data_IF_439561845759
#
_entry.id   IF_439561845759
#
_cell.length_a   1.000
_cell.length_b   1.000
_cell.length_c   1.000
_cell.angle_alpha   90.00
_cell.angle_beta   90.00
_cell.angle_gamma   90.00
#
_symmetry.space_group_name_H-M   'P 1'
#
loop_
_entity.id
_entity.type
_entity.pdbx_description
1 polymer ?
#
# COMPACT_ATOMS: atom_id res chain seq x y z
N UNK A 1 8.88 12.70 14.40
CA UNK A 1 9.53 11.75 14.87
C UNK A 1 8.84 10.67 13.49
N UNK A 2 10.09 10.51 12.74
CA UNK A 2 10.27 9.64 11.83
C UNK A 2 10.76 8.02 12.65
N UNK A 3 9.19 7.22 12.63
CA UNK A 3 9.79 5.89 13.30
C UNK A 3 10.55 5.12 12.24
N UNK A 4 11.52 4.52 12.10
CA UNK A 4 12.10 3.82 11.67
C UNK A 4 11.04 2.50 11.46
N UNK A 5 10.50 2.19 10.06
CA UNK A 5 10.07 1.01 10.03
C UNK A 5 11.57 -0.06 10.21
N UNK A 6 11.38 -1.00 11.05
CA UNK A 6 12.40 -1.90 11.38
C UNK A 6 12.07 -3.17 9.97
N UNK A 7 13.05 -3.71 9.42
CA UNK A 7 13.08 -4.64 8.15
C UNK A 7 12.05 -5.91 9.03
N UNK A 8 11.79 -5.94 10.11
CA UNK A 8 11.24 -7.52 10.34
C UNK A 8 9.46 -6.98 10.96
N UNK A 9 9.09 -5.57 10.97
CA UNK A 9 7.78 -5.57 11.44
C UNK A 9 6.82 -5.29 10.40
N UNK A 10 5.81 -6.16 10.57
CA UNK A 10 4.58 -6.28 9.57
C UNK A 10 3.66 -5.79 10.39
N UNK A 11 2.76 -4.98 9.12
CA UNK A 11 2.31 -3.57 9.11
C UNK A 11 0.52 -4.57 8.72
N UNK A 12 -1.20 -3.62 9.12
CA UNK A 12 -1.71 -3.72 8.68
C UNK A 12 -1.66 -2.45 7.99
N UNK A 13 -2.43 -2.11 6.69
CA UNK A 13 -2.73 -0.57 6.06
C UNK A 13 -3.63 -0.36 5.52
N UNK A 14 -4.65 -0.06 6.52
CA UNK A 14 -6.40 0.12 6.21
C UNK A 14 -6.83 0.84 5.28
N UNK A 15 -6.89 -0.04 3.60
CA UNK A 15 -7.39 1.15 2.58
C UNK A 15 -8.72 2.05 2.81
N UNK A 16 -8.44 3.42 2.97
CA UNK A 16 -9.28 4.94 3.47
C UNK A 16 -10.18 4.60 2.11
N UNK A 17 -10.20 3.86 0.64
CA UNK A 17 -10.91 3.89 -0.31
C UNK A 17 -12.22 3.28 0.14
N UNK A 18 -12.38 2.15 1.51
CA UNK A 18 -13.36 1.42 2.11
C UNK A 18 -14.27 2.52 3.27
N UNK A 19 -13.48 3.90 3.58
CA UNK A 19 -13.77 4.69 4.45
C UNK A 19 -15.17 5.29 4.59
N UNK A 20 -16.06 5.82 5.21
CA UNK A 20 -17.16 6.60 4.96
C UNK A 20 -16.41 8.08 5.05
N UNK A 21 -16.60 8.49 3.65
CA UNK A 21 -15.93 10.15 3.70
C UNK A 21 -16.46 10.94 4.70
N UNK A 22 -17.96 10.72 5.13
CA UNK A 22 -18.45 11.96 5.98
C UNK A 22 -17.86 12.15 7.28
N UNK A 23 -17.03 10.64 7.77
CA UNK A 23 -16.93 10.88 9.05
C UNK A 23 -15.31 10.18 8.78
N UNK A 24 -14.42 10.25 7.98
CA UNK A 24 -13.02 9.64 7.91
C UNK A 24 -12.23 10.25 8.74
N UNK A 25 -12.31 11.74 9.16
CA UNK A 25 -11.68 11.86 10.74
C UNK A 25 -11.47 11.13 11.79
N UNK A 26 -12.61 10.84 12.04
CA UNK A 26 -13.24 10.11 13.36
C UNK A 26 -12.70 8.52 13.13
N UNK A 27 -12.94 7.84 11.62
CA UNK A 27 -12.82 6.63 11.63
C UNK A 27 -10.99 6.14 11.53
N UNK A 28 -10.08 7.20 11.16
CA UNK A 28 -8.95 7.40 11.28
C UNK A 28 -8.51 6.84 12.88
N UNK A 29 -8.63 8.40 13.81
CA UNK A 29 -8.78 8.32 15.24
C UNK A 29 -8.97 6.64 15.83
N UNK A 30 -10.15 6.08 15.03
CA UNK A 30 -10.39 4.75 15.93
C UNK A 30 -9.14 3.72 15.44
N UNK A 31 -9.12 3.69 14.39
CA UNK A 31 -7.90 3.21 13.58
C UNK A 31 -7.00 3.34 14.17
N UNK A 32 -6.12 4.42 14.44
CA UNK A 32 -5.17 4.86 15.26
C UNK A 32 -5.35 4.03 16.84
N UNK A 33 -5.85 4.71 17.79
CA UNK A 33 -6.35 3.97 18.43
C UNK A 33 -6.16 2.64 19.42
N UNK A 34 -7.25 1.69 18.21
CA UNK A 34 -6.77 0.52 18.06
C UNK A 34 -5.62 -0.35 17.61
N UNK A 35 -4.25 1.12 17.80
CA UNK A 35 -3.03 0.62 17.54
C UNK A 35 -2.36 0.17 16.49
N UNK A 36 -3.08 0.45 15.30
CA UNK A 36 -2.61 0.90 13.98
C UNK A 36 -1.49 2.17 13.50
N UNK A 37 -0.34 1.75 12.74
CA UNK A 37 0.25 2.78 12.77
C UNK A 37 0.41 3.02 10.78
N UNK A 38 0.31 2.26 10.09
CA UNK A 38 -0.29 2.65 8.55
C UNK A 38 -1.87 2.69 8.45
N UNK A 39 -1.52 4.00 7.02
CA UNK A 39 -2.99 4.18 6.38
C UNK A 39 -2.79 4.11 4.77
N UNK A 40 -3.35 3.19 3.95
CA UNK A 40 -3.34 2.98 2.50
C UNK A 40 -4.07 3.88 1.94
N UNK A 41 -3.79 4.43 1.01
CA UNK A 41 -4.35 6.07 0.32
C UNK A 41 -4.17 5.57 -0.95
N UNK A 42 -5.21 5.47 -1.80
CA UNK A 42 -5.42 4.82 -2.79
C UNK A 42 -5.96 6.19 -4.14
N UNK A 43 -5.08 6.62 -5.15
CA UNK A 43 -5.12 8.19 -5.65
C UNK A 43 -5.42 7.33 -7.05
N UNK A 44 -6.83 7.48 -7.89
CA UNK A 44 -7.04 7.16 -9.05
C UNK A 44 -7.57 8.51 -9.54
N UNK A 45 -7.26 8.01 -10.91
CA UNK A 45 -7.43 9.16 -12.18
C UNK A 45 -8.56 9.19 -13.46
N UNK A 46 -9.00 7.91 -13.05
CA UNK A 46 -10.07 7.48 -14.06
C UNK A 46 -9.33 7.22 -15.59
N UNK A 47 -7.77 7.25 -15.67
CA UNK A 47 -7.29 6.82 -16.97
C UNK A 47 -6.46 5.64 -16.54
N UNK A 48 -5.55 5.51 -15.93
CA UNK A 48 -4.98 4.39 -15.36
C UNK A 48 -5.53 2.93 -15.06
N UNK A 49 -6.77 3.45 -14.26
CA UNK A 49 -8.29 2.98 -13.84
C UNK A 49 -9.21 2.99 -13.96
N UNK A 50 -10.65 2.17 -14.59
CA UNK A 50 -11.80 3.13 -14.74
C UNK A 50 -12.30 3.75 -13.23
N UNK A 51 -11.76 4.21 -12.52
CA UNK A 51 -12.37 4.89 -11.66
C UNK A 51 -11.83 6.06 -11.35
N UNK A 52 -12.15 7.44 -10.67
CA UNK A 52 -11.67 8.52 -9.91
C UNK A 52 -11.81 8.02 -8.47
N UNK A 53 -10.81 8.59 -7.39
CA UNK A 53 -11.31 8.10 -6.18
C UNK A 53 -10.98 9.67 -5.59
N UNK A 54 -9.96 10.21 -5.28
CA UNK A 54 -9.74 11.48 -4.56
C UNK A 54 -8.37 11.85 -5.23
N UNK A 55 -8.05 12.86 -4.44
CA UNK A 55 -6.68 13.44 -4.78
C UNK A 55 -6.23 14.44 -3.43
N UNK A 56 -4.78 14.96 -3.85
CA UNK A 56 -4.01 15.59 -2.68
C UNK A 56 -4.66 16.52 -1.43
N UNK A 57 -6.37 17.25 -2.43
CA UNK A 57 -6.55 17.74 -1.44
C UNK A 57 -7.38 17.51 -0.26
N UNK A 58 -7.95 16.11 -0.61
CA UNK A 58 -8.13 15.27 0.35
C UNK A 58 -6.91 14.67 1.38
N UNK A 59 -5.92 14.20 0.78
CA UNK A 59 -5.08 13.78 1.28
C UNK A 59 -4.05 15.13 2.46
N UNK A 60 -4.61 16.13 2.02
CA UNK A 60 -3.73 16.81 3.00
C UNK A 60 -4.52 17.78 3.90
N UNK A 61 -6.08 17.37 3.94
CA UNK A 61 -7.07 17.83 4.84
C UNK A 61 -7.41 16.42 6.06
N UNK A 62 -7.12 15.52 5.65
CA UNK A 62 -6.68 14.35 6.83
C UNK A 62 -5.52 14.13 7.38
N UNK A 63 -4.24 14.82 6.82
CA UNK A 63 -3.17 14.65 7.33
C UNK A 63 -2.88 14.70 8.50
N UNK A 64 -3.25 16.05 9.27
CA UNK A 64 -3.72 16.51 10.66
C UNK A 64 -4.35 15.63 11.52
N UNK A 65 -5.16 14.60 11.07
CA UNK A 65 -5.86 13.86 11.82
C UNK A 65 -5.10 12.40 12.32
N UNK A 66 -3.96 12.46 12.19
CA UNK A 66 -3.36 11.31 12.93
C UNK A 66 -2.13 11.17 12.57
N UNK A 67 -1.36 10.29 13.41
CA UNK A 67 0.02 10.41 13.10
C UNK A 67 0.48 8.81 12.21
N UNK A 68 -0.44 8.44 11.77
CA UNK A 68 0.24 7.14 11.19
C UNK A 68 0.84 7.24 10.03
N UNK A 69 1.55 6.46 9.16
CA UNK A 69 2.15 6.33 8.01
C UNK A 69 1.23 6.22 6.59
N UNK A 70 1.42 7.59 6.16
CA UNK A 70 0.82 7.37 4.60
C UNK A 70 1.28 6.79 3.81
N UNK A 71 0.94 5.62 2.92
CA UNK A 71 1.39 4.81 1.88
C UNK A 71 0.28 5.60 0.91
N UNK A 72 0.98 5.85 -0.21
CA UNK A 72 0.34 6.68 -1.15
C UNK A 72 0.25 6.10 -2.22
N UNK A 73 -0.67 4.98 -3.13
CA UNK A 73 -0.75 4.72 -3.93
C UNK A 73 -1.05 5.10 -5.18
N UNK A 74 -0.07 4.94 -6.00
CA UNK A 74 -0.89 6.16 -7.05
C UNK A 74 -1.41 5.07 -8.58
N UNK A 75 -2.91 4.90 -8.41
CA UNK A 75 -2.92 4.51 -10.14
C UNK A 75 -3.43 5.74 -10.32
N UNK A 76 -2.19 6.10 -11.28
CA UNK A 76 -2.53 7.09 -12.06
C UNK A 76 -1.65 7.27 -13.60
N UNK A 77 -2.25 7.67 -14.66
CA UNK A 77 -1.19 7.99 -16.13
C UNK A 77 -0.43 9.07 -15.26
N UNK A 78 1.07 8.83 -16.32
CA UNK A 78 2.30 9.74 -15.74
C UNK A 78 2.57 9.83 -14.20
N UNK A 79 2.65 9.26 -13.37
CA UNK A 79 2.69 10.07 -11.81
C UNK A 79 4.05 10.48 -11.69
N UNK A 80 4.81 10.92 -12.41
CA UNK A 80 5.90 11.45 -12.18
C UNK A 80 5.92 13.13 -12.35
N UNK A 81 4.19 13.51 -12.59
CA UNK A 81 4.15 14.70 -12.63
C UNK A 81 3.59 15.40 -11.19
N UNK A 82 2.69 14.35 -9.95
CA UNK A 82 2.49 14.65 -9.22
C UNK A 82 3.42 13.86 -7.92
N UNK A 83 4.36 13.77 -7.69
CA UNK A 83 5.36 13.12 -6.70
C UNK A 83 5.45 14.32 -5.74
N UNK A 84 5.98 15.42 -6.19
CA UNK A 84 6.17 16.72 -5.26
C UNK A 84 4.95 17.36 -4.51
N UNK A 85 3.77 17.30 -5.45
CA UNK A 85 2.18 17.69 -4.77
C UNK A 85 1.88 16.28 -3.92
N UNK A 86 1.89 15.05 -4.07
CA UNK A 86 1.72 14.09 -3.29
C UNK A 86 2.64 14.08 -1.98
N UNK A 87 3.92 14.21 -2.26
CA UNK A 87 4.55 14.41 -1.10
C UNK A 87 4.18 15.59 0.20
N UNK A 88 4.13 16.60 -0.88
CA UNK A 88 3.79 17.84 0.26
C UNK A 88 1.77 17.86 0.85
N UNK A 89 0.73 17.06 0.27
CA UNK A 89 -0.29 17.04 0.79
C UNK A 89 0.07 15.97 2.26
N UNK A 90 1.08 15.29 2.59
CA UNK A 90 1.40 14.41 3.51
C UNK A 90 1.69 12.79 3.19
N UNK A 91 1.98 12.33 2.01
CA UNK A 91 2.52 11.33 2.09
C UNK A 91 4.04 10.50 2.58
N UNK A 92 3.86 9.45 3.07
CA UNK A 92 5.52 8.99 3.94
C UNK A 92 6.04 8.10 2.48
N UNK A 93 5.30 7.43 1.81
CA UNK A 93 5.71 5.96 1.05
C UNK A 93 4.63 6.55 -0.28
N UNK A 94 5.48 6.67 -1.01
CA UNK A 94 4.44 7.12 -2.77
C UNK A 94 4.75 5.66 -3.00
N UNK A 95 4.07 4.70 -4.12
CA UNK A 95 3.49 4.14 -4.72
C UNK A 95 3.41 4.28 -6.32
N UNK A 96 4.41 4.37 -7.15
CA UNK A 96 3.94 4.01 -8.63
C UNK A 96 3.68 2.58 -9.70
N UNK A 97 2.65 2.64 -10.30
CA UNK A 97 2.71 1.34 -10.96
C UNK A 97 3.95 1.20 -12.33
N UNK A 98 4.44 -0.07 -11.95
CA UNK A 98 4.99 -0.17 -13.47
C UNK A 98 4.60 0.22 -14.84
N UNK A 99 3.28 -0.32 -15.24
CA UNK A 99 2.86 -0.23 -16.11
C UNK A 99 2.20 1.37 -16.67
N UNK A 100 2.58 2.16 -15.41
CA UNK A 100 1.96 3.76 -15.59
C UNK A 100 2.84 4.89 -16.18
N UNK A 101 4.10 4.14 -15.27
CA UNK A 101 5.45 4.99 -15.31
C UNK A 101 6.14 4.93 -16.59
N UNK A 102 6.47 6.15 -17.07
CA UNK A 102 7.64 6.26 -18.43
C UNK A 102 9.37 5.68 -17.80
N UNK A 103 9.76 6.47 -16.68
CA UNK A 103 10.46 6.51 -16.23
C UNK A 103 10.91 6.40 -14.91
N UNK A 104 11.19 5.01 -14.56
CA UNK A 104 10.44 4.51 -13.52
C UNK A 104 11.80 4.81 -12.71
N UNK A 105 13.19 4.77 -12.93
CA UNK A 105 14.30 5.02 -11.87
C UNK A 105 14.18 6.48 -11.86
N UNK A 106 14.08 7.19 -12.66
CA UNK A 106 14.04 8.56 -12.48
C UNK A 106 12.98 9.05 -11.20
N UNK A 107 11.67 8.45 -11.46
CA UNK A 107 10.77 8.84 -10.70
C UNK A 107 10.80 8.16 -9.85
N UNK A 108 11.20 6.75 -9.10
CA UNK A 108 12.06 6.75 -7.74
C UNK A 108 13.17 7.37 -6.77
N UNK A 109 13.78 8.16 -7.95
CA UNK A 109 15.09 8.65 -7.31
C UNK A 109 13.99 10.17 -6.95
N UNK A 110 13.24 10.70 -7.85
CA UNK A 110 12.63 11.98 -7.26
C UNK A 110 11.52 11.75 -5.99
N UNK A 111 10.87 10.84 -6.49
CA UNK A 111 10.29 10.53 -4.76
C UNK A 111 11.67 10.27 -3.94
N UNK A 112 12.49 9.63 -3.84
CA UNK A 112 13.37 9.57 -2.61
C UNK A 112 13.84 11.20 -2.34
N UNK A 113 14.29 11.93 -3.22
CA UNK A 113 14.46 13.62 -3.29
C UNK A 113 13.84 14.01 -2.41
N UNK A 114 12.53 13.79 -2.27
CA UNK A 114 11.70 14.44 -1.62
C UNK A 114 11.44 14.22 -0.24
N UNK A 115 12.07 12.97 0.07
CA UNK A 115 12.05 12.33 1.48
C UNK A 115 10.90 11.77 1.89
N UNK A 116 10.52 11.06 0.70
CA UNK A 116 9.21 10.11 0.76
C UNK A 116 10.17 8.81 0.82
N UNK A 117 9.63 7.79 0.93
CA UNK A 117 9.69 5.99 0.82
C UNK A 117 9.52 5.73 -0.87
N UNK A 118 10.33 5.45 -1.85
CA UNK A 118 10.16 5.19 -3.13
C UNK A 118 9.35 3.89 -2.71
N UNK A 119 7.94 3.03 -3.40
CA UNK A 119 7.78 1.83 -3.29
C UNK A 119 7.22 2.26 -4.91
N UNK A 120 7.09 0.66 -5.98
CA UNK A 120 6.45 0.24 -6.91
C UNK A 120 5.44 -0.76 -6.43
N UNK A 121 4.79 -0.42 -7.48
CA UNK A 121 3.37 -1.49 -7.25
C UNK A 121 3.31 -2.49 -8.93
N UNK A 122 2.85 -3.51 -9.26
CA UNK A 122 2.56 -4.38 -10.17
C UNK A 122 1.30 -5.35 -9.98
N UNK A 123 1.11 -4.96 -11.27
CA UNK A 123 -0.50 -5.50 -11.74
C UNK A 123 -0.74 -7.04 -11.84
N UNK A 124 -1.84 -8.03 -11.59
CA UNK A 124 -1.86 -8.81 -11.73
C UNK A 124 -1.05 -9.78 -12.93
N UNK A 125 -1.40 -9.42 -13.92
CA UNK A 125 -1.17 -9.77 -15.27
C UNK A 125 0.39 -9.57 -15.69
N UNK A 126 1.19 -8.44 -15.23
CA UNK A 126 2.27 -8.25 -15.27
C UNK A 126 3.24 -9.23 -14.60
N UNK A 127 4.09 -9.80 -15.49
CA UNK A 127 5.16 -10.61 -14.87
C UNK A 127 6.09 -10.52 -14.09
N UNK A 128 6.17 -10.37 -13.13
CA UNK A 128 6.91 -10.39 -11.15
C UNK A 128 8.59 -10.11 -11.88
N UNK A 129 8.98 -10.61 -13.09
CA UNK A 129 10.79 -10.61 -13.85
C UNK A 129 10.44 -8.85 -14.66
N UNK A 130 9.29 -8.51 -14.54
CA UNK A 130 9.61 -6.69 -14.83
C UNK A 130 9.85 -6.21 -13.95
N UNK A 131 9.87 -6.57 -12.71
CA UNK A 131 10.68 -5.88 -11.35
C UNK A 131 11.72 -5.76 -11.64
N UNK A 132 12.13 -6.47 -11.46
CA UNK A 132 13.99 -7.12 -11.42
C UNK A 132 15.17 -6.01 -11.16
N UNK A 133 15.03 -4.97 -12.09
CA UNK A 133 15.67 -3.82 -12.52
C UNK A 133 15.40 -3.06 -11.67
N UNK A 134 14.50 -2.73 -11.16
CA UNK A 134 13.85 -1.75 -10.62
C UNK A 134 14.08 -1.99 -8.47
N UNK A 135 14.41 -2.73 -8.16
CA UNK A 135 14.35 -3.44 -6.77
C UNK A 135 15.30 -2.97 -6.00
N UNK A 136 16.33 -2.10 -6.45
CA UNK A 136 17.46 -1.72 -5.90
C UNK A 136 16.78 -0.17 -5.67
N UNK A 137 16.10 0.06 -6.12
CA UNK A 137 15.52 1.51 -6.32
C UNK A 137 14.31 1.78 -4.84
N UNK A 138 14.01 0.62 -4.55
CA UNK A 138 12.64 0.54 -4.01
C UNK A 138 12.95 0.18 -2.30
N UNK A 139 12.05 1.04 -1.35
CA UNK A 139 11.89 0.57 0.32
C UNK A 139 10.68 -0.32 0.32
N UNK A 140 9.88 -0.22 -0.56
CA UNK A 140 8.94 -1.17 -1.09
C UNK A 140 8.03 -1.86 -2.36
N UNK A 141 7.47 -2.81 -2.43
CA UNK A 141 6.77 -3.31 -3.68
C UNK A 141 5.78 -3.85 -3.34
N UNK A 142 4.22 -3.01 -3.80
CA UNK A 142 3.11 -3.65 -3.93
C UNK A 142 2.95 -4.34 -4.72
N UNK A 143 2.27 -5.66 -3.95
CA UNK A 143 1.99 -6.86 -4.93
C UNK A 143 0.12 -6.68 -5.37
N UNK A 144 -0.16 -6.63 -6.46
CA UNK A 144 -1.79 -6.22 -6.63
C UNK A 144 -2.36 -7.60 -6.78
N UNK A 145 -3.44 -7.49 -5.62
CA UNK A 145 -4.05 -9.41 -5.67
C UNK A 145 -5.80 -9.55 -6.16
N UNK A 146 -5.90 -7.41 -6.64
CA UNK A 146 -6.91 -7.70 -6.96
C UNK A 146 -7.05 -6.47 -8.33
N UNK A 147 -7.83 -6.83 -9.44
CA UNK A 147 -7.19 -5.61 -10.41
C UNK A 147 -7.20 -4.15 -10.09
N UNK A 148 -6.57 -3.47 -10.35
CA UNK A 148 -6.68 -1.67 -9.07
C UNK A 148 -8.10 -1.41 -10.35
N UNK A 149 -8.62 -0.45 -9.04
CA UNK A 149 -9.69 0.05 -9.50
C UNK A 149 -10.64 0.12 -8.63
N UNK A 150 -10.90 -0.58 -7.82
CA UNK A 150 -12.46 -0.58 -7.32
C UNK A 150 -12.36 -2.03 -5.85
N UNK A 151 -12.75 -1.06 -4.51
CA UNK A 151 -12.55 -1.79 -3.59
C UNK A 151 -13.54 -3.05 -3.84
N UNK A 152 -13.38 -3.53 -2.28
CA UNK A 152 -14.14 -5.13 -1.96
C UNK A 152 -14.10 -6.40 -3.09
N UNK A 153 -12.97 -6.31 -3.95
CA UNK A 153 -12.95 -7.59 -5.24
C UNK A 153 -12.69 -8.68 -3.92
N UNK A 154 -12.49 -9.94 -4.96
CA UNK A 154 -12.15 -10.73 -4.27
C UNK A 154 -10.76 -11.03 -4.77
N UNK A 155 -10.06 -11.93 -3.87
CA UNK A 155 -8.32 -12.22 -3.63
C UNK A 155 -8.36 -12.89 -5.12
N UNK A 156 -7.83 -12.38 -5.85
CA UNK A 156 -6.84 -13.74 -6.93
C UNK A 156 -5.86 -14.57 -6.26
N UNK A 157 -6.16 -15.92 -6.44
CA UNK A 157 -5.59 -16.95 -5.83
C UNK A 157 -4.17 -17.20 -6.27
N UNK A 158 -3.99 -16.74 -7.32
CA UNK A 158 -2.57 -16.59 -8.22
C UNK A 158 -1.37 -15.93 -7.53
N UNK A 159 -2.00 -14.66 -6.70
CA UNK A 159 -1.13 -14.04 -6.08
C UNK A 159 -0.45 -14.64 -5.08
N UNK A 160 -0.77 -15.55 -4.45
CA UNK A 160 0.25 -16.31 -3.58
C UNK A 160 0.98 -16.87 -4.26
N UNK A 161 1.78 -17.78 -5.27
CA UNK A 161 2.37 -17.97 -6.03
C UNK A 161 3.42 -16.55 -6.18
N UNK A 162 2.89 -15.62 -6.67
CA UNK A 162 3.24 -13.87 -7.08
C UNK A 162 4.68 -13.28 -5.55
N UNK A 163 3.57 -13.80 -4.68
CA UNK A 163 4.16 -12.83 -3.40
C UNK A 163 5.24 -14.04 -2.69
N UNK A 164 5.33 -15.27 -2.97
CA UNK A 164 6.31 -16.37 -2.80
C UNK A 164 7.58 -15.78 -4.12
N UNK A 165 7.21 -16.26 -5.27
CA UNK A 165 8.15 -15.51 -6.15
C UNK A 165 8.70 -14.51 -5.53
N UNK A 166 8.27 -12.99 -5.59
CA UNK A 166 9.16 -12.12 -4.80
C UNK A 166 9.88 -11.70 -3.69
N UNK A 167 9.29 -12.61 -2.70
CA UNK A 167 10.32 -12.51 -1.64
C UNK A 167 11.28 -13.33 -1.62
N UNK A 168 11.09 -14.58 -2.79
CA UNK A 168 12.77 -15.53 -3.11
C UNK A 168 13.38 -14.43 -4.02
N UNK A 169 12.95 -13.81 -5.01
CA UNK A 169 13.87 -12.66 -5.62
C UNK A 169 14.49 -11.95 -4.33
N UNK A 170 13.91 -10.64 -3.55
CA UNK A 170 14.35 -10.20 -2.27
C UNK A 170 15.58 -11.14 -1.79
N UNK A 171 15.18 -12.17 -1.23
CA UNK A 171 16.33 -13.08 -0.81
C UNK A 171 17.48 -13.33 -1.60
N UNK A 172 17.27 -13.43 -2.95
CA UNK A 172 18.37 -14.07 -4.01
C UNK A 172 19.61 -12.84 -4.01
N UNK A 173 18.78 -11.54 -4.19
CA UNK A 173 19.38 -10.54 -4.45
C UNK A 173 20.23 -9.86 -3.31
N UNK A 174 19.96 -10.57 -1.99
CA UNK A 174 20.29 -10.00 -0.97
C UNK A 174 19.47 -8.60 -0.75
N UNK A 175 18.56 -8.27 -1.01
CA UNK A 175 17.49 -6.92 -0.92
C UNK A 175 16.36 -7.04 0.14
N UNK A 176 16.41 -5.85 0.60
CA UNK A 176 15.31 -5.43 1.72
C UNK A 176 14.25 -4.92 1.81
N UNK A 177 13.67 -4.25 0.72
CA UNK A 177 12.23 -4.16 0.75
C UNK A 177 11.54 -4.73 1.05
N UNK A 178 10.40 -3.95 1.69
CA UNK A 178 8.98 -4.35 2.20
C UNK A 178 7.98 -4.76 0.87
N UNK A 179 7.06 -6.24 1.51
CA UNK A 179 6.47 -6.83 0.71
C UNK A 179 5.38 -6.71 1.04
N UNK A 180 4.65 -5.47 0.41
CA UNK A 180 2.57 -4.86 0.35
C UNK A 180 2.02 -5.81 -0.55
N UNK A 181 1.04 -6.31 -0.09
CA UNK A 181 -0.08 -6.94 -0.69
C UNK A 181 -1.23 -6.51 -0.89
N UNK A 182 -2.09 -6.16 -2.15
CA UNK A 182 -3.47 -5.17 -1.72
C UNK A 182 -4.46 -5.78 -2.57
N UNK A 183 -5.68 -5.68 -2.05
CA UNK A 183 -6.36 -6.38 -2.54
C UNK A 183 -7.24 -7.88 -2.37
N UNK A 184 -8.06 -7.62 -1.46
CA UNK A 184 -8.94 -8.49 -1.27
C UNK A 184 -8.33 -9.45 0.09
N UNK A 185 -7.77 -8.81 0.62
CA UNK A 185 -7.34 -9.63 2.30
C UNK A 185 -8.49 -9.49 3.06
N UNK A 186 -8.68 -10.66 3.90
CA UNK A 186 -9.64 -11.20 4.76
C UNK A 186 -8.78 -11.76 6.13
N UNK A 187 -9.78 -11.97 6.93
CA UNK A 187 -9.40 -12.97 7.91
C UNK A 187 -8.33 -14.00 7.94
N UNK A 188 -9.30 -14.75 6.74
CA UNK A 188 -9.30 -15.91 6.34
C UNK A 188 -8.24 -16.73 5.44
N UNK A 189 -7.83 -15.71 4.75
CA UNK A 189 -6.81 -15.36 3.84
C UNK A 189 -5.77 -14.60 4.27
N UNK A 190 -5.21 -13.85 5.21
CA UNK A 190 -3.95 -13.06 5.56
C UNK A 190 -2.89 -13.70 6.00
N UNK A 191 -3.32 -15.40 6.91
CA UNK A 191 -2.60 -15.72 7.50
C UNK A 191 -1.35 -16.78 5.92
N UNK A 192 -2.09 -16.99 5.21
CA UNK A 192 -1.16 -17.47 3.94
C UNK A 192 -0.67 -16.47 3.45
N UNK A 193 -1.40 -15.18 3.59
CA UNK A 193 -0.77 -14.11 2.59
C UNK A 193 1.11 -13.75 3.29
N UNK A 194 1.15 -13.89 4.54
CA UNK A 194 1.98 -13.31 5.57
C UNK A 194 2.73 -14.55 5.59
N UNK A 195 2.56 -16.32 5.39
CA UNK A 195 3.74 -16.87 5.14
C UNK A 195 4.03 -17.07 3.83
N UNK A 196 3.39 -16.38 2.68
CA UNK A 196 4.32 -16.20 1.69
C UNK A 196 5.60 -15.43 1.71
N UNK A 197 5.50 -14.37 2.41
CA UNK A 197 6.66 -13.60 2.83
C UNK A 197 6.68 -12.01 2.32
N UNK A 198 5.01 -11.71 2.87
CA UNK A 198 3.88 -10.20 2.77
C UNK A 198 4.41 -9.64 4.29
N UNK A 199 5.08 -8.35 4.26
CA UNK A 199 5.07 -7.79 5.52
C UNK A 199 3.98 -6.74 5.85
N UNK A 200 3.39 -6.08 4.72
CA UNK A 200 2.48 -5.09 5.00
C UNK A 200 1.33 -5.82 4.22
N UNK A 201 0.12 -5.79 5.08
CA UNK A 201 -0.96 -6.04 4.60
C UNK A 201 -2.22 -4.82 4.36
N UNK A 202 -3.20 -4.41 3.10
CA UNK A 202 -3.78 -3.86 2.66
C UNK A 202 -5.04 -4.37 3.03
N UNK A 203 -5.90 -3.88 3.73
CA UNK A 203 -7.22 -4.48 3.94
C UNK A 203 -8.38 -3.20 4.19
N UNK A 204 -9.38 -2.95 3.04
CA UNK A 204 -10.19 -2.04 2.96
C UNK A 204 -11.52 -2.85 3.86
N UNK A 205 -12.44 -2.92 3.18
CA UNK A 205 -13.58 -3.30 3.36
C UNK A 205 -13.71 -4.59 4.86
N UNK A 206 -12.63 -5.13 5.11
CA UNK A 206 -12.38 -6.22 5.86
C UNK A 206 -12.09 -5.58 7.47
N UNK A 207 -11.83 -4.12 6.91
CA UNK A 207 -11.37 -3.16 8.50
C UNK A 207 -12.84 -2.37 8.51
N UNK A 208 -13.11 -1.51 7.83
CA UNK A 208 -13.95 -0.78 7.79
C UNK A 208 -15.60 -0.88 7.79
N UNK A 209 -15.94 -2.45 7.73
CA UNK A 209 -17.14 -2.89 8.22
C UNK A 209 -17.11 -3.31 9.59
N UNK A 210 -18.76 -2.78 10.12
CA UNK A 210 -19.11 -2.90 11.06
C UNK A 210 -18.23 -2.12 12.46
N UNK A 211 -17.56 -2.92 13.29
CA UNK A 211 -16.56 -2.22 14.58
C UNK A 211 -15.16 -2.60 13.90
N UNK A 212 -15.09 -0.97 13.42
CA UNK A 212 -13.44 -1.00 12.88
C UNK A 212 -12.36 -1.56 13.75
N UNK A 213 -12.24 -0.75 14.73
CA UNK A 213 -11.66 -1.39 16.43
C UNK A 213 -11.27 -2.51 16.49
N UNK A 214 -12.46 -3.63 16.69
CA UNK A 214 -12.25 -4.88 16.99
C UNK A 214 -11.98 -5.66 15.04
N UNK A 215 -12.35 -5.20 14.52
CA UNK A 215 -11.13 -5.64 12.90
C UNK A 215 -9.98 -5.03 13.03
N UNK A 216 -9.24 -4.52 13.14
CA UNK A 216 -7.76 -3.94 13.35
C UNK A 216 -7.15 -4.64 14.76
N UNK A 217 -7.61 -4.65 15.41
CA UNK A 217 -6.87 -5.67 16.35
C UNK A 217 -6.99 -7.17 16.20
N UNK A 218 -7.81 -7.31 15.71
CA UNK A 218 -7.81 -9.03 14.51
C UNK A 218 -7.21 -8.92 13.49
N UNK A 219 -6.93 -8.25 12.85
CA UNK A 219 -6.27 -8.22 12.11
C UNK A 219 -4.49 -8.19 12.95
N UNK A 220 -4.03 -7.17 13.48
CA UNK A 220 -2.94 -7.31 14.49
C UNK A 220 -2.52 -8.05 15.05
N UNK A 221 -3.53 -9.06 15.87
CA UNK A 221 -3.55 -10.21 16.45
C UNK A 221 -2.88 -11.15 15.69
N UNK A 222 -3.49 -11.50 14.19
CA UNK A 222 -2.79 -12.40 13.31
C UNK A 222 -1.46 -11.82 12.80
N UNK A 223 -1.19 -11.04 12.31
CA UNK A 223 0.07 -10.11 11.98
C UNK A 223 1.16 -10.63 12.99
N UNK A 224 0.92 -10.11 14.28
CA UNK A 224 1.91 -10.54 15.35
C UNK A 224 2.32 -11.33 15.93
N UNK A 225 1.87 -12.64 14.81
CA UNK A 225 2.31 -14.31 15.20
C UNK A 225 3.43 -14.55 13.93
N UNK A 226 3.97 -13.32 13.60
CA UNK A 226 4.79 -13.78 11.88
C UNK A 226 5.66 -12.66 12.20
#
# INVERSE_FOLDING_TARGET
>A
RQRQMCIRDRYLSPSMLSADFTKVGEQLKTIENAGNEMLHVDIMDGMFVPSISFGMPVVESIRPCTDMIFDVHMMVVDPERYIEAVRKSGADIISIHVEACKNIIDTLLKIRETGAKPAIAINPETPMETLRPYLQYVDEVVVMSVHPGFGGQSFIEESFERICELDRMRKDLGLSFAIEVDGGIKLDNVEKVLKCGADIIVAGSAVFKDDIADNVRKFNEIISRY
#
